data_IF_037930082040
#
_entry.id   IF_037930082040
#
_cell.length_a   1.000
_cell.length_b   1.000
_cell.length_c   1.000
_cell.angle_alpha   90.00
_cell.angle_beta   90.00
_cell.angle_gamma   90.00
#
_symmetry.space_group_name_H-M   'P 1'
#
loop_
_entity.id
_entity.type
_entity.pdbx_description
1 polymer ?
#
# COMPACT_ATOMS: atom_id res chain seq x y z
N UNK A 1 13.56 -3.49 -23.68
CA UNK A 1 12.19 -2.65 -23.78
C UNK A 1 11.18 -3.14 -25.14
N UNK A 2 11.65 -3.39 -26.51
CA UNK A 2 10.98 -3.58 -27.49
C UNK A 2 10.00 -5.31 -26.95
N UNK A 3 10.86 -5.70 -26.49
CA UNK A 3 9.88 -7.61 -26.04
C UNK A 3 9.14 -7.73 -24.78
N UNK A 4 9.46 -6.74 -24.20
CA UNK A 4 8.32 -6.39 -23.22
C UNK A 4 6.84 -5.88 -23.51
N UNK A 5 7.45 -4.69 -24.51
CA UNK A 5 6.05 -3.96 -24.95
C UNK A 5 5.72 -4.89 -25.90
N UNK A 6 5.94 -5.62 -26.42
CA UNK A 6 5.39 -6.79 -27.60
C UNK A 6 4.59 -7.83 -26.90
N UNK A 7 5.31 -8.41 -25.57
CA UNK A 7 4.77 -9.01 -24.27
C UNK A 7 3.48 -8.83 -24.04
N UNK A 8 3.34 -7.56 -24.12
CA UNK A 8 2.34 -6.73 -22.94
C UNK A 8 0.71 -6.30 -24.18
N UNK A 9 1.66 -5.97 -24.89
CA UNK A 9 0.35 -5.64 -26.50
C UNK A 9 0.46 -6.83 -26.83
N UNK A 10 0.46 -7.89 -26.73
CA UNK A 10 0.17 -9.29 -27.24
C UNK A 10 -0.57 -10.20 -26.13
N UNK A 11 -0.51 -9.85 -24.76
CA UNK A 11 -0.99 -10.07 -23.89
C UNK A 11 -2.41 -9.35 -23.83
N UNK A 12 -2.87 -8.38 -23.92
CA UNK A 12 -3.72 -7.32 -24.22
C UNK A 12 -4.67 -7.71 -25.57
N UNK A 13 -4.17 -8.07 -26.49
CA UNK A 13 -5.03 -8.55 -27.72
C UNK A 13 -5.69 -10.00 -27.55
N UNK A 14 -4.82 -11.14 -26.57
CA UNK A 14 -5.31 -12.24 -26.34
C UNK A 14 -6.32 -11.91 -25.03
N UNK A 15 -6.28 -11.35 -24.46
CA UNK A 15 -7.71 -10.80 -23.40
C UNK A 15 -8.82 -10.03 -24.33
N UNK A 16 -8.60 -9.12 -25.44
CA UNK A 16 -9.59 -9.15 -25.97
C UNK A 16 -9.97 -10.29 -26.78
N UNK A 17 -9.45 -10.88 -27.55
CA UNK A 17 -9.79 -12.35 -28.27
C UNK A 17 -10.65 -13.44 -27.29
N UNK A 18 -10.09 -13.66 -25.83
CA UNK A 18 -10.90 -14.43 -24.71
C UNK A 18 -12.10 -14.09 -24.69
N UNK A 19 -12.21 -12.69 -24.03
CA UNK A 19 -14.03 -12.31 -23.93
C UNK A 19 -14.71 -12.15 -25.12
N UNK A 20 -14.59 -12.71 -26.43
CA UNK A 20 -15.32 -12.96 -27.71
C UNK A 20 -16.22 -14.80 -28.22
N UNK A 21 -15.24 -15.58 -27.25
CA UNK A 21 -15.52 -17.24 -27.16
C UNK A 21 -16.59 -17.36 -26.48
N UNK A 22 -17.90 -16.80 -26.75
CA UNK A 22 -19.15 -17.08 -26.17
C UNK A 22 -20.38 -17.77 -27.56
N UNK A 23 -19.89 -17.11 -28.68
CA UNK A 23 -20.38 -17.35 -29.93
C UNK A 23 -19.31 -17.93 -30.82
N UNK A 24 -19.56 -18.89 -31.69
CA UNK A 24 -18.68 -19.12 -32.84
C UNK A 24 -19.34 -18.05 -34.29
N UNK A 25 -18.80 -17.20 -34.43
CA UNK A 25 -18.37 -17.14 -35.34
C UNK A 25 -17.51 -16.33 -36.47
N UNK A 26 -17.15 -16.61 -37.36
CA UNK A 26 -16.38 -16.26 -38.37
C UNK A 26 -15.27 -15.49 -38.35
N UNK A 27 -13.99 -15.33 -38.26
CA UNK A 27 -12.92 -14.82 -37.95
C UNK A 27 -12.87 -13.25 -38.72
N UNK A 28 -13.60 -13.84 -40.24
CA UNK A 28 -13.57 -12.64 -41.08
C UNK A 28 -14.48 -11.78 -41.35
N UNK A 29 -14.64 -11.13 -40.09
CA UNK A 29 -16.25 -10.02 -39.84
C UNK A 29 -15.40 -8.40 -40.12
N UNK A 30 -14.99 -8.24 -41.18
CA UNK A 30 -14.11 -6.90 -41.66
C UNK A 30 -14.26 -5.56 -40.60
N UNK A 31 -14.06 -6.20 -39.30
CA UNK A 31 -13.65 -5.56 -38.46
C UNK A 31 -11.96 -4.63 -38.75
N UNK A 32 -12.56 -3.37 -38.85
CA UNK A 32 -10.95 -2.76 -39.04
C UNK A 32 -9.81 -3.02 -37.93
N UNK A 33 -8.73 -2.78 -37.99
CA UNK A 33 -7.85 -2.16 -36.72
C UNK A 33 -8.66 -0.85 -36.22
N UNK A 34 -8.99 -0.15 -36.12
CA UNK A 34 -9.80 0.67 -35.52
C UNK A 34 -10.66 0.55 -34.74
N UNK A 35 -11.79 -0.79 -34.93
CA UNK A 35 -12.85 -1.52 -34.33
C UNK A 35 -12.17 -1.92 -33.08
N UNK A 36 -10.98 -2.82 -33.38
CA UNK A 36 -10.34 -3.33 -32.05
C UNK A 36 -9.79 -2.54 -31.13
N UNK A 37 -8.88 -1.70 -31.58
CA UNK A 37 -8.64 -0.30 -30.93
C UNK A 37 -9.25 -0.16 -30.00
N UNK A 38 -10.31 0.66 -30.58
CA UNK A 38 -11.60 1.43 -29.38
C UNK A 38 -12.32 0.26 -28.70
N UNK A 39 -12.64 -1.34 -29.20
CA UNK A 39 -12.85 -2.04 -27.84
C UNK A 39 -12.37 -2.44 -27.18
N UNK A 40 -10.86 -2.70 -26.94
CA UNK A 40 -9.54 -2.82 -26.04
C UNK A 40 -9.55 -1.54 -25.05
N UNK A 41 -9.65 -0.26 -25.78
CA UNK A 41 -9.55 1.05 -25.41
C UNK A 41 -10.64 1.36 -24.72
N UNK A 42 -11.74 0.70 -24.33
CA UNK A 42 -12.70 0.82 -23.76
C UNK A 42 -12.75 0.11 -22.25
N UNK A 43 -12.26 -1.11 -22.46
CA UNK A 43 -12.07 -1.92 -21.25
C UNK A 43 -11.00 -2.16 -20.98
N UNK A 44 -9.50 -1.44 -21.43
CA UNK A 44 -8.44 -1.60 -20.84
C UNK A 44 -8.18 -0.47 -20.13
N UNK A 45 -7.42 -0.12 -19.05
CA UNK A 45 -7.30 1.07 -18.44
C UNK A 45 -5.63 1.15 -18.00
N UNK A 46 -4.99 1.76 -18.59
CA UNK A 46 -3.96 2.20 -18.16
C UNK A 46 -3.41 3.56 -17.58
N UNK A 47 -2.62 3.09 -16.33
CA UNK A 47 -2.59 4.18 -15.62
C UNK A 47 -0.86 4.08 -14.92
N UNK A 48 -0.19 4.99 -14.25
CA UNK A 48 0.69 4.94 -13.54
C UNK A 48 1.60 6.13 -12.89
N UNK A 49 2.32 5.78 -12.30
CA UNK A 49 3.17 7.19 -11.79
C UNK A 49 4.75 7.03 -11.67
N UNK A 50 4.95 8.26 -11.63
CA UNK A 50 6.44 8.30 -10.95
C UNK A 50 6.52 9.34 -9.94
N UNK A 51 7.59 9.02 -8.89
CA UNK A 51 7.98 9.63 -7.93
C UNK A 51 9.84 10.14 -7.96
N UNK A 52 9.82 10.87 -8.04
CA UNK A 52 11.56 11.52 -7.95
C UNK A 52 11.75 12.78 -7.04
N UNK A 53 13.04 12.48 -6.13
CA UNK A 53 12.89 13.39 -4.94
C UNK A 53 14.47 13.31 -4.31
N UNK A 54 14.69 14.31 -3.45
CA UNK A 54 16.17 14.23 -2.40
C UNK A 54 16.10 13.89 -1.32
N UNK A 55 16.53 12.90 -0.74
CA UNK A 55 16.46 13.09 1.07
C UNK A 55 17.80 13.53 1.45
N UNK A 56 17.89 13.64 2.46
CA UNK A 56 19.00 14.45 3.56
C UNK A 56 18.63 13.80 4.79
N UNK A 57 19.59 12.84 5.30
CA UNK A 57 19.58 12.28 6.86
C UNK A 57 21.21 13.27 7.36
N UNK A 58 20.44 13.49 8.41
CA UNK A 58 21.50 14.31 9.15
C UNK A 58 21.18 13.70 10.93
N UNK A 59 21.99 12.71 11.42
CA UNK A 59 22.07 12.30 12.43
C UNK A 59 22.70 13.08 13.14
N UNK A 60 22.28 13.45 14.71
CA UNK A 60 23.28 14.24 15.78
C UNK A 60 24.54 13.45 16.10
N UNK A 61 24.85 12.63 15.65
CA UNK A 61 26.06 11.60 16.33
C UNK A 61 26.34 10.80 14.55
N UNK A 62 27.25 10.96 13.71
CA UNK A 62 27.83 10.20 12.57
C UNK A 62 27.73 10.83 11.26
N UNK A 63 27.49 9.83 10.46
CA UNK A 63 27.48 10.56 8.84
C UNK A 63 26.57 10.79 8.61
N UNK A 64 26.37 12.27 8.24
CA UNK A 64 25.69 12.64 6.95
C UNK A 64 25.11 12.28 5.91
N UNK A 65 24.59 11.86 5.61
CA UNK A 65 23.95 11.02 3.98
C UNK A 65 22.92 11.81 3.29
N UNK A 66 23.28 12.06 2.01
CA UNK A 66 22.05 12.84 0.76
C UNK A 66 22.56 11.60 -0.67
N UNK A 67 21.17 12.05 -0.77
CA UNK A 67 20.79 11.65 -2.37
C UNK A 67 19.97 11.74 -2.95
N UNK A 68 20.04 12.25 -4.49
CA UNK A 68 18.34 12.03 -5.50
C UNK A 68 18.36 11.25 -5.88
N UNK A 69 16.81 10.54 -5.52
CA UNK A 69 16.57 9.27 -5.82
C UNK A 69 15.44 8.94 -6.45
N UNK A 70 15.01 8.11 -7.90
CA UNK A 70 13.80 8.09 -8.28
C UNK A 70 13.19 7.07 -7.39
N UNK A 71 12.40 7.60 -6.77
CA UNK A 71 11.41 6.55 -5.44
C UNK A 71 10.72 5.68 -5.95
N UNK A 72 10.06 5.49 -6.90
CA UNK A 72 8.81 4.90 -7.36
C UNK A 72 8.79 5.35 -8.95
N UNK A 73 8.61 4.15 -9.80
CA UNK A 73 7.70 4.51 -11.24
C UNK A 73 6.98 2.64 -11.59
N UNK A 74 5.58 3.35 -11.57
CA UNK A 74 4.66 2.09 -11.59
C UNK A 74 3.79 2.42 -12.99
N UNK A 75 3.55 1.13 -13.08
CA UNK A 75 2.50 1.09 -14.27
C UNK A 75 1.80 0.33 -14.13
N UNK A 76 0.39 0.26 -14.04
CA UNK A 76 -0.73 -0.65 -13.72
C UNK A 76 -1.83 -0.43 -15.01
N UNK A 77 -1.90 -1.53 -15.04
CA UNK A 77 -2.72 -2.20 -16.44
C UNK A 77 -4.45 -2.81 -15.68
N UNK A 78 -5.25 -2.33 -16.23
CA UNK A 78 -6.41 -2.98 -15.33
C UNK A 78 -7.54 -3.47 -16.58
N UNK A 79 -8.18 -4.72 -16.68
CA UNK A 79 -8.99 -4.74 -18.03
C UNK A 79 -10.17 -5.37 -17.16
N UNK A 80 -11.19 -5.08 -17.62
CA UNK A 80 -12.70 -5.45 -17.73
C UNK A 80 -12.83 -6.16 -18.70
N UNK A 81 -12.90 -7.76 -18.83
CA UNK A 81 -13.21 -8.78 -19.55
C UNK A 81 -14.86 -9.19 -19.78
N UNK A 82 -15.44 -9.00 -18.91
CA UNK A 82 -17.02 -8.71 -18.66
C UNK A 82 -17.03 -7.92 -17.12
N UNK A 83 -18.64 -7.26 -17.10
CA UNK A 83 -19.07 -6.15 -16.08
C UNK A 83 -18.71 -6.90 -14.79
N UNK A 84 -18.86 -8.18 -14.61
CA UNK A 84 -18.07 -8.99 -13.32
C UNK A 84 -17.00 -9.36 -13.36
N UNK A 85 -16.22 -9.72 -14.06
CA UNK A 85 -14.90 -10.18 -14.47
C UNK A 85 -13.78 -8.80 -15.07
N UNK A 86 -13.10 -8.64 -13.43
CA UNK A 86 -11.97 -7.58 -13.69
C UNK A 86 -10.31 -8.39 -13.30
N UNK A 87 -9.38 -8.25 -14.24
CA UNK A 87 -8.02 -8.26 -14.25
C UNK A 87 -7.27 -7.38 -14.24
N UNK A 88 -6.23 -7.27 -13.16
CA UNK A 88 -5.46 -6.30 -12.71
C UNK A 88 -4.16 -6.57 -12.38
N UNK A 89 -2.74 -5.63 -12.87
CA UNK A 89 -1.32 -5.78 -13.15
C UNK A 89 -1.12 -4.10 -12.79
N UNK A 90 0.15 -4.95 -12.12
CA UNK A 90 0.94 -3.21 -11.50
C UNK A 90 2.68 -3.68 -11.14
N UNK A 91 3.14 -3.53 -12.55
CA UNK A 91 4.59 -3.75 -12.28
C UNK A 91 5.80 -2.15 -11.52
N UNK A 92 6.42 -2.15 -10.41
CA UNK A 92 7.17 -1.51 -10.06
C UNK A 92 8.39 -1.49 -10.63
N UNK A 93 8.83 -0.31 -11.78
CA UNK A 93 10.14 -0.08 -12.23
C UNK A 93 12.07 -0.12 -11.45
N UNK A 94 11.49 -0.02 -10.96
CA UNK A 94 12.99 0.52 -10.06
C UNK A 94 12.96 -0.55 -9.03
N UNK A 95 12.28 -1.20 -8.49
CA UNK A 95 12.06 -2.84 -7.59
C UNK A 95 12.33 -4.03 -8.77
N UNK A 96 12.11 -3.47 -10.05
CA UNK A 96 11.72 -4.62 -10.94
C UNK A 96 11.08 -5.68 -10.85
N UNK A 97 10.05 -5.43 -10.15
CA UNK A 97 9.08 -6.44 -9.08
C UNK A 97 7.56 -6.10 -9.38
N UNK A 98 7.04 -7.62 -9.78
CA UNK A 98 5.38 -7.58 -10.13
C UNK A 98 5.09 -7.28 -8.50
N UNK A 99 4.29 -6.09 -8.59
CA UNK A 99 3.21 -5.34 -7.13
C UNK A 99 2.55 -6.36 -7.04
N UNK A 100 0.97 -6.06 -8.01
CA UNK A 100 -0.48 -7.08 -8.09
C UNK A 100 -0.54 -7.31 -8.95
N UNK A 101 -0.62 -8.46 -9.16
CA UNK A 101 -1.82 -9.08 -10.41
C UNK A 101 -2.60 -10.41 -9.43
N UNK A 102 -4.16 -10.20 -9.88
CA UNK A 102 -5.09 -10.70 -9.75
C UNK A 102 -6.23 -10.62 -10.29
N UNK A 103 -7.02 -11.81 -10.29
CA UNK A 103 -8.61 -11.99 -10.84
C UNK A 103 -9.76 -11.27 -10.34
N UNK A 104 -10.43 -11.00 -10.28
CA UNK A 104 -11.40 -10.55 -9.62
C UNK A 104 -13.22 -10.74 -9.82
N UNK A 105 -14.05 -11.72 -9.81
CA UNK A 105 -15.23 -11.63 -9.60
C UNK A 105 -15.98 -10.72 -8.41
N UNK A 106 -16.57 -9.62 -9.45
CA UNK A 106 -17.78 -8.69 -8.89
C UNK A 106 -19.21 -8.49 -9.25
N UNK A 107 -19.44 -9.88 -9.08
CA UNK A 107 -20.99 -9.42 -9.32
C UNK A 107 -22.14 -8.82 -8.82
N UNK A 108 -22.33 -8.00 -7.69
CA UNK A 108 -22.57 -6.61 -6.55
C UNK A 108 -21.61 -6.40 -6.13
N UNK A 109 -21.87 -4.76 -5.38
CA UNK A 109 -21.53 -4.01 -4.37
C UNK A 109 -21.42 -5.02 -3.18
N UNK A 110 -22.22 -5.85 -2.88
CA UNK A 110 -22.13 -6.50 -1.60
C UNK A 110 -21.55 -7.89 -1.58
N UNK A 111 -20.36 -8.06 -2.49
CA UNK A 111 -19.86 -9.26 -2.78
C UNK A 111 -19.16 -9.17 -3.41
N UNK A 112 -17.64 -9.68 -3.39
CA UNK A 112 -16.94 -8.87 -4.79
C UNK A 112 -15.30 -10.38 -4.03
N UNK A 113 -15.09 -11.06 -5.09
CA UNK A 113 -14.25 -12.35 -4.88
C UNK A 113 -12.70 -11.99 -5.30
N UNK A 114 -11.57 -11.78 -4.99
CA UNK A 114 -10.19 -11.60 -5.38
C UNK A 114 -9.32 -12.78 -5.23
N UNK A 115 -8.71 -13.36 -6.32
CA UNK A 115 -7.93 -14.36 -5.91
C UNK A 115 -6.33 -13.53 -7.13
N UNK A 116 -5.42 -13.63 -6.09
CA UNK A 116 -4.19 -13.63 -6.47
C UNK A 116 -2.98 -12.50 -6.23
N UNK A 117 -2.06 -11.80 -6.11
CA UNK A 117 -1.23 -11.23 -5.16
C UNK A 117 -1.92 -10.06 -5.36
N UNK A 118 -2.51 -9.18 -4.09
CA UNK A 118 -2.62 -7.89 -3.73
C UNK A 118 -2.14 -7.25 -2.04
N UNK A 119 -2.42 -5.91 -2.14
CA UNK A 119 -2.17 -5.47 -1.02
C UNK A 119 -3.39 -5.95 -0.01
N UNK A 120 -2.61 -6.32 1.11
CA UNK A 120 -3.59 -7.24 2.42
C UNK A 120 -4.08 -5.80 3.16
N UNK A 121 -5.68 -6.63 3.44
CA UNK A 121 -5.90 -5.15 4.02
C UNK A 121 -6.13 -5.34 5.71
N UNK A 122 -5.05 -5.34 5.93
CA UNK A 122 -4.45 -4.95 7.62
C UNK A 122 -4.09 -3.62 7.68
N UNK A 123 -4.73 -2.82 8.51
CA UNK A 123 -4.66 -0.94 8.63
C UNK A 123 -5.37 -0.97 7.91
N UNK A 124 -5.29 0.78 8.24
CA UNK A 124 -6.06 1.99 6.97
C UNK A 124 -5.33 2.08 6.10
N UNK A 125 -3.81 2.17 5.95
CA UNK A 125 -2.47 3.30 5.25
C UNK A 125 -2.24 1.92 4.49
N UNK A 126 -1.83 0.98 4.45
CA UNK A 126 -2.03 -0.15 4.07
C UNK A 126 -2.29 -0.27 2.33
N UNK A 127 -3.37 -0.52 2.13
CA UNK A 127 -3.89 -0.32 1.11
C UNK A 127 -4.05 1.11 0.02
N UNK A 128 -3.62 1.96 0.93
CA UNK A 128 -3.67 3.28 -0.07
C UNK A 128 -2.55 3.19 -0.84
N UNK A 129 -2.54 3.99 -1.70
CA UNK A 129 -1.26 4.32 -2.97
C UNK A 129 -0.58 5.20 -2.50
N UNK A 130 0.73 5.16 -2.72
CA UNK A 130 1.54 6.27 -2.18
C UNK A 130 1.51 7.45 -2.92
N UNK A 131 0.74 7.51 -4.25
CA UNK A 131 0.59 9.05 -4.46
C UNK A 131 -0.64 9.88 -4.13
N UNK A 132 -1.33 9.04 -2.65
CA UNK A 132 -2.09 9.60 -1.87
C UNK A 132 -1.50 10.27 -0.27
N UNK A 133 -0.64 9.42 0.17
CA UNK A 133 -0.57 9.22 1.35
C UNK A 133 0.06 10.90 1.62
N UNK A 134 0.48 11.76 2.47
CA UNK A 134 0.70 12.55 3.01
C UNK A 134 2.27 12.48 3.26
N UNK A 135 3.10 11.55 3.80
CA UNK A 135 4.48 11.30 3.73
C UNK A 135 4.92 11.25 2.15
N UNK A 136 6.35 11.46 2.22
CA UNK A 136 6.92 11.34 1.27
C UNK A 136 7.64 9.70 1.77
N UNK A 137 7.95 9.46 2.67
CA UNK A 137 8.95 8.28 3.41
C UNK A 137 7.65 7.41 3.22
N UNK A 138 8.26 6.21 3.82
CA UNK A 138 6.96 5.09 4.10
C UNK A 138 5.85 5.20 4.44
N UNK A 139 5.25 4.77 4.47
CA UNK A 139 3.76 4.60 6.15
C UNK A 139 4.23 4.82 7.02
N UNK A 140 3.37 5.37 8.26
CA UNK A 140 3.60 4.98 9.39
C UNK A 140 3.99 4.26 9.83
N UNK A 141 5.62 4.30 10.38
CA UNK A 141 6.40 3.07 11.62
C UNK A 141 5.84 2.03 10.98
N UNK A 142 4.56 1.91 12.21
CA UNK A 142 3.89 0.61 12.56
C UNK A 142 3.40 -0.42 11.16
N UNK A 143 2.51 0.88 10.92
CA UNK A 143 2.29 0.09 9.24
C UNK A 143 3.42 -0.59 8.60
N UNK A 144 4.39 0.37 8.15
CA UNK A 144 5.50 -0.01 7.89
C UNK A 144 6.00 -1.66 8.44
N UNK A 145 6.33 -1.44 9.73
CA UNK A 145 6.73 -2.64 10.33
C UNK A 145 6.00 -3.45 9.85
N UNK A 146 4.34 -3.63 10.24
CA UNK A 146 3.84 -4.83 10.28
C UNK A 146 3.03 -5.20 9.13
N UNK A 147 3.57 -4.49 7.81
CA UNK A 147 2.91 -4.82 6.36
C UNK A 147 3.63 -4.93 5.52
N UNK A 148 4.30 -3.85 5.92
CA UNK A 148 5.23 -3.41 4.51
C UNK A 148 6.51 -3.38 4.44
N UNK A 149 7.50 -4.05 5.14
CA UNK A 149 8.93 -4.09 6.10
C UNK A 149 9.42 -4.87 6.63
N UNK A 150 9.33 -6.08 6.91
CA UNK A 150 9.69 -7.17 8.14
C UNK A 150 10.89 -7.91 7.84
N UNK A 151 11.76 -7.83 8.64
CA UNK A 151 13.19 -8.66 8.19
C UNK A 151 12.98 -9.99 8.34
N UNK A 152 11.96 -10.64 9.19
CA UNK A 152 11.60 -12.00 9.65
C UNK A 152 11.30 -12.78 8.04
N UNK A 153 10.72 -12.21 8.02
CA UNK A 153 9.87 -12.67 6.55
C UNK A 153 9.94 -11.71 4.87
N UNK A 154 10.98 -11.77 4.78
CA UNK A 154 11.46 -10.48 3.96
C UNK A 154 10.97 -9.41 3.46
N UNK A 155 10.64 -9.20 2.25
CA UNK A 155 10.29 -8.13 2.16
C UNK A 155 8.66 -8.15 1.39
N UNK A 156 7.52 -8.15 2.57
CA UNK A 156 6.31 -8.30 1.98
C UNK A 156 5.26 -7.07 0.95
N UNK A 157 6.26 -6.03 1.63
CA UNK A 157 5.68 -4.75 0.87
C UNK A 157 4.50 -4.22 0.77
N UNK A 158 3.57 -5.07 1.91
CA UNK A 158 1.85 -5.20 2.23
C UNK A 158 1.25 -5.77 1.40
N UNK A 159 1.73 -6.53 0.90
CA UNK A 159 1.09 -7.85 -0.16
C UNK A 159 1.06 -9.23 0.20
N UNK A 160 0.30 -9.54 -0.25
CA UNK A 160 0.16 -11.30 -0.37
C UNK A 160 -0.20 -11.79 -1.33
N UNK A 161 0.07 -13.17 -1.57
CA UNK A 161 -0.98 -13.97 -2.69
C UNK A 161 -2.29 -14.87 -1.75
N UNK A 162 -3.61 -15.06 -2.48
CA UNK A 162 -4.37 -15.38 -1.26
C UNK A 162 -5.58 -15.32 -2.32
N UNK A 163 -6.56 -15.23 -1.33
CA UNK A 163 -8.14 -15.23 -1.90
C UNK A 163 -8.82 -13.73 -0.92
N UNK A 164 -9.06 -12.93 -1.89
CA UNK A 164 -10.28 -12.28 -0.36
C UNK A 164 -11.50 -11.90 -0.93
N UNK A 165 -12.28 -12.00 -0.01
CA UNK A 165 -13.84 -11.96 -0.58
C UNK A 165 -14.47 -10.63 0.33
N UNK A 166 -15.26 -9.70 -0.19
CA UNK A 166 -15.21 -8.25 0.35
C UNK A 166 -16.31 -7.45 -0.63
N UNK A 167 -16.89 -6.47 0.84
CA UNK A 167 -18.37 -5.97 0.19
C UNK A 167 -18.51 -4.43 1.18
N UNK A 168 -19.47 -3.67 0.37
CA UNK A 168 -20.23 -2.63 1.07
C UNK A 168 -21.77 -2.97 1.07
N UNK A 169 -21.84 -2.88 1.80
CA UNK A 169 -23.30 -3.16 2.57
C UNK A 169 -23.86 -2.13 3.32
N UNK A 170 -25.19 -2.45 3.63
CA UNK A 170 -26.03 -1.20 4.43
C UNK A 170 -25.62 0.22 3.71
N UNK A 171 -25.98 0.32 2.58
CA UNK A 171 -26.12 1.28 2.01
C UNK A 171 -24.53 1.79 1.50
N UNK A 172 -23.44 1.20 1.68
CA UNK A 172 -22.05 1.53 1.79
C UNK A 172 -21.74 2.36 2.90
N UNK A 173 -22.17 2.03 3.99
CA UNK A 173 -22.00 2.07 5.48
C UNK A 173 -21.06 1.28 5.70
N UNK A 174 -20.76 0.11 5.51
CA UNK A 174 -20.36 -1.13 6.21
C UNK A 174 -19.13 -1.23 4.91
N UNK A 175 -18.07 -1.47 4.62
CA UNK A 175 -17.41 -2.96 4.37
C UNK A 175 -16.46 -3.90 5.39
N UNK A 176 -17.04 -5.04 4.62
CA UNK A 176 -16.50 -5.87 5.08
C UNK A 176 -15.09 -6.36 4.24
N UNK A 177 -14.08 -7.09 4.66
CA UNK A 177 -12.73 -7.71 3.76
C UNK A 177 -12.51 -8.63 4.70
N UNK A 178 -12.39 -10.04 4.18
CA UNK A 178 -12.04 -11.44 5.21
C UNK A 178 -11.27 -11.89 3.85
N UNK A 179 -9.43 -12.15 4.06
CA UNK A 179 -8.60 -12.94 3.21
C UNK A 179 -7.84 -14.23 3.79
N UNK A 180 -7.34 -14.57 3.17
CA UNK A 180 -6.93 -15.80 3.48
C UNK A 180 -5.69 -15.85 2.78
N UNK A 181 -4.63 -15.56 2.80
CA UNK A 181 -2.81 -15.75 2.28
C UNK A 181 -2.02 -16.46 2.67
N UNK A 182 -0.69 -16.61 1.93
CA UNK A 182 0.20 -17.86 2.18
C UNK A 182 0.87 -17.14 3.32
N UNK A 183 0.50 -15.94 4.33
CA UNK A 183 2.47 -15.51 4.84
C UNK A 183 2.86 -15.41 4.56
N UNK A 184 3.29 -15.25 3.19
CA UNK A 184 4.63 -15.20 2.97
C UNK A 184 4.81 -13.61 2.93
N UNK A 185 5.60 -13.48 1.55
CA UNK A 185 5.59 -11.94 0.74
C UNK A 185 5.27 -11.92 -0.37
N UNK A 186 5.97 -10.69 -1.08
CA UNK A 186 5.70 -10.50 -2.25
C UNK A 186 6.21 -11.23 -3.49
N UNK A 187 5.68 -11.85 -4.09
CA UNK A 187 6.25 -12.89 -5.22
C UNK A 187 6.88 -13.97 -4.47
N UNK A 188 6.47 -14.37 -3.52
CA UNK A 188 7.18 -15.54 -2.71
C UNK A 188 5.92 -16.79 -2.76
N UNK A 189 6.61 -18.20 -2.73
CA UNK A 189 5.68 -19.09 -2.27
C UNK A 189 5.91 -19.35 -1.39
N UNK A 190 4.57 -19.88 -0.73
CA UNK A 190 4.17 -20.74 0.53
C UNK A 190 5.61 -21.58 1.05
N UNK A 191 5.95 -20.91 2.32
CA UNK A 191 7.28 -21.92 2.50
C UNK A 191 6.70 -22.79 3.89
N UNK A 192 5.59 -22.68 4.23
CA UNK A 192 4.89 -23.47 6.01
C UNK A 192 3.90 -24.27 5.03
N UNK A 193 3.29 -23.87 4.58
CA UNK A 193 1.51 -24.76 4.04
C UNK A 193 0.62 -24.04 4.94
N UNK A 194 1.16 -23.08 6.02
CA UNK A 194 -0.05 -22.21 6.48
C UNK A 194 -0.63 -21.62 5.70
N UNK A 195 -1.76 -20.57 6.70
CA UNK A 195 -2.25 -20.11 5.88
C UNK A 195 -2.66 -18.67 7.22
N UNK A 196 -2.35 -17.38 6.52
CA UNK A 196 -2.55 -16.13 7.73
C UNK A 196 -4.23 -16.15 6.72
N UNK A 197 -4.95 -15.37 8.31
CA UNK A 197 -6.61 -14.89 7.87
C UNK A 197 -6.34 -13.43 8.30
N UNK A 198 -6.95 -12.51 7.72
CA UNK A 198 -6.86 -11.19 7.88
C UNK A 198 -8.49 -10.64 7.90
N UNK A 199 -8.69 -10.12 8.62
CA UNK A 199 -10.19 -9.73 8.74
C UNK A 199 -10.18 -8.37 8.56
N UNK A 200 -10.52 -7.51 8.14
CA UNK A 200 -10.88 -6.11 8.15
C UNK A 200 -12.65 -5.83 8.49
N UNK A 201 -13.29 -4.85 8.86
CA UNK A 201 -14.22 -3.79 8.73
C UNK A 201 -13.93 -2.28 8.86
N UNK A 202 -15.02 -1.59 8.10
CA UNK A 202 -14.95 -0.09 7.76
C UNK A 202 -16.40 0.48 7.82
N UNK A 203 -16.65 0.91 9.18
CA UNK A 203 -17.55 1.77 9.19
C UNK A 203 -17.25 3.31 9.05
N UNK A 204 -18.75 3.62 8.22
CA UNK A 204 -18.78 4.99 8.21
C UNK A 204 -20.35 5.67 8.49
N UNK A 205 -20.22 6.00 10.08
CA UNK A 205 -21.63 6.06 10.43
C UNK A 205 -22.13 7.81 10.08
N UNK A 206 -21.15 8.68 9.47
CA UNK A 206 -21.31 9.95 8.76
C UNK A 206 -20.88 9.53 7.56
N UNK A 207 -20.81 10.10 6.42
CA UNK A 207 -20.02 10.58 5.18
C UNK A 207 -18.68 10.87 5.07
N UNK A 208 -18.22 11.63 6.21
CA UNK A 208 -16.74 12.44 6.32
C UNK A 208 -15.81 11.76 7.48
N UNK A 209 -16.84 10.40 8.14
CA UNK A 209 -16.02 9.74 9.12
C UNK A 209 -15.91 8.25 9.05
N UNK A 210 -14.84 7.77 8.97
CA UNK A 210 -14.46 6.46 8.59
C UNK A 210 -13.69 5.51 9.62
N UNK A 211 -14.50 4.74 10.44
CA UNK A 211 -13.96 4.00 11.63
C UNK A 211 -13.40 2.73 11.01
N UNK A 212 -12.07 1.77 11.00
CA UNK A 212 -11.82 0.79 10.84
C UNK A 212 -11.23 -0.28 12.15
N UNK A 213 -11.51 -1.39 11.85
CA UNK A 213 -10.67 -2.65 13.17
C UNK A 213 -10.30 -3.43 12.12
N UNK A 214 -8.85 -3.70 12.37
CA UNK A 214 -8.61 -5.15 11.35
C UNK A 214 -7.86 -6.25 12.29
N UNK A 215 -7.23 -7.43 11.99
CA UNK A 215 -6.62 -8.19 12.40
C UNK A 215 -6.31 -9.21 11.10
N UNK A 216 -4.97 -9.60 12.13
CA UNK A 216 -4.33 -10.80 11.04
C UNK A 216 -3.94 -11.72 12.27
N UNK A 217 -4.22 -13.39 12.08
CA UNK A 217 -4.01 -14.44 13.06
C UNK A 217 -3.33 -15.29 11.93
N UNK A 218 -1.95 -16.14 11.81
CA UNK A 218 -1.33 -16.97 11.67
C UNK A 218 0.01 -17.06 11.45
N UNK A 219 1.08 -17.67 10.70
CA UNK A 219 2.29 -17.80 10.76
C UNK A 219 3.17 -17.14 10.18
N UNK A 220 4.27 -17.15 10.14
CA UNK A 220 5.61 -16.97 9.60
C UNK A 220 6.55 -17.80 9.45
N UNK A 221 7.44 -17.94 8.28
CA UNK A 221 8.42 -17.96 8.27
C UNK A 221 9.76 -17.39 8.06
N UNK A 222 10.61 -17.48 9.11
CA UNK A 222 11.81 -16.37 9.14
C UNK A 222 12.43 -16.86 8.31
N UNK A 223 13.38 -15.71 7.47
CA UNK A 223 13.64 -15.91 5.79
C UNK A 223 15.17 -14.97 6.37
N UNK A 224 15.08 -14.48 7.62
CA UNK A 224 16.74 -14.03 8.58
C UNK A 224 16.64 -13.72 9.78
N UNK A 225 17.44 -13.68 10.27
CA UNK A 225 17.65 -12.92 11.91
C UNK A 225 17.03 -11.48 11.84
N UNK A 226 16.25 -11.44 13.25
CA UNK A 226 15.84 -9.69 13.31
C UNK A 226 16.51 -9.26 14.62
N UNK A 227 17.29 -8.23 13.99
CA UNK A 227 17.96 -7.60 15.45
C UNK A 227 16.85 -6.69 16.65
N UNK A 228 15.82 -6.81 16.17
CA UNK A 228 14.43 -6.18 16.78
C UNK A 228 13.84 -7.15 17.28
N UNK A 229 13.71 -8.35 16.94
CA UNK A 229 13.23 -9.53 17.18
C UNK A 229 13.96 -11.09 17.48
N UNK A 230 14.68 -10.74 18.64
CA UNK A 230 15.46 -11.60 19.20
C UNK A 230 14.95 -13.82 19.55
N UNK A 231 13.66 -13.62 19.22
CA UNK A 231 13.12 -14.69 19.81
C UNK A 231 12.42 -15.14 18.35
N UNK A 232 13.26 -14.95 17.71
CA UNK A 232 12.63 -15.93 16.40
C UNK A 232 14.10 -15.87 15.19
N UNK A 233 14.75 -16.88 14.99
CA UNK A 233 15.79 -17.11 13.94
C UNK A 233 15.07 -17.25 12.50
N UNK A 234 16.35 -17.11 11.60
CA UNK A 234 16.30 -17.44 11.11
C UNK A 234 16.06 -19.27 10.12
N UNK A 235 14.83 -19.65 9.51
CA UNK A 235 14.21 -21.30 9.52
C UNK A 235 13.09 -21.08 10.27
N UNK A 236 12.99 -20.59 11.81
CA UNK A 236 11.94 -20.62 12.23
C UNK A 236 10.48 -20.36 11.98
N UNK A 237 9.35 -21.47 11.93
CA UNK A 237 8.27 -21.09 11.79
C UNK A 237 7.44 -20.30 12.57
N UNK A 238 6.98 -19.27 12.99
CA UNK A 238 6.53 -18.69 14.38
C UNK A 238 4.91 -18.07 13.92
N UNK A 239 4.18 -17.86 15.48
CA UNK A 239 3.24 -17.32 15.35
C UNK A 239 3.17 -15.90 14.72
N UNK A 240 2.25 -15.37 14.31
CA UNK A 240 1.96 -14.26 13.94
C UNK A 240 0.43 -13.51 14.57
N UNK A 241 0.25 -12.90 15.35
CA UNK A 241 -1.08 -12.47 15.78
C UNK A 241 -0.66 -10.60 15.54
N UNK A 242 -1.74 -10.09 14.75
CA UNK A 242 -1.60 -8.64 14.45
C UNK A 242 -3.14 -7.88 14.87
N UNK A 243 -3.11 -6.98 14.66
CA UNK A 243 -4.58 -6.58 15.59
C UNK A 243 -3.76 -4.86 15.06
N UNK A 244 -5.24 -3.83 14.35
CA UNK A 244 -5.25 -2.59 14.43
C UNK A 244 -6.35 -1.77 14.16
N UNK A 245 -6.79 -0.35 15.16
CA UNK A 245 -8.02 0.19 14.61
C UNK A 245 -7.44 1.55 14.78
N UNK A 246 -8.41 2.25 14.06
CA UNK A 246 -8.73 3.30 13.51
C UNK A 246 -9.71 4.35 12.69
N UNK A 247 -8.95 5.56 12.71
CA UNK A 247 -10.53 6.65 12.51
C UNK A 247 -9.87 7.63 11.50
N UNK A 248 -10.86 8.05 10.38
CA UNK A 248 -10.39 9.19 9.42
C UNK A 248 -11.07 10.28 9.35
N UNK A 249 -10.85 11.39 9.50
CA UNK A 249 -11.93 12.38 9.45
C UNK A 249 -11.63 13.23 8.49
N UNK A 250 -13.01 13.61 7.68
CA UNK A 250 -12.43 14.87 6.37
C UNK A 250 -13.67 15.85 6.79
N UNK A 251 -13.26 16.95 6.01
CA UNK A 251 -14.04 17.98 6.67
C UNK A 251 -14.98 18.25 5.29
N UNK A 252 -14.99 17.27 4.07
CA UNK A 252 -15.82 17.20 3.34
C UNK A 252 -16.21 15.33 2.97
N UNK A 253 -16.76 15.37 2.61
CA UNK A 253 -16.96 13.78 1.79
C UNK A 253 -16.42 13.98 0.38
N UNK A 254 -15.17 13.65 0.14
CA UNK A 254 -14.79 13.77 -1.23
C UNK A 254 -14.59 12.63 -2.08
N UNK A 255 -14.75 12.62 -3.59
CA UNK A 255 -14.67 11.70 -4.30
C UNK A 255 -13.03 11.35 -4.49
N UNK A 256 -12.48 10.81 -5.84
CA UNK A 256 -11.16 10.68 -6.09
C UNK A 256 -10.24 11.45 -6.62
N UNK A 257 -10.89 12.82 -6.72
CA UNK A 257 -9.99 13.79 -7.64
C UNK A 257 -9.53 14.77 -6.28
N UNK A 258 -8.24 14.76 -5.70
CA UNK A 258 -7.21 15.23 -5.08
C UNK A 258 -7.08 16.62 -4.97
N UNK A 259 -6.84 17.12 -6.54
CA UNK A 259 -6.84 18.08 -6.62
C UNK A 259 -8.20 19.12 -6.66
N UNK A 260 -9.50 18.72 -7.01
CA UNK A 260 -10.74 19.38 -7.05
C UNK A 260 -10.98 19.53 -5.78
N UNK A 261 -11.03 18.10 -4.97
CA UNK A 261 -11.65 17.98 -3.45
C UNK A 261 -11.03 17.80 -2.10
N UNK A 262 -9.97 18.72 -2.18
CA UNK A 262 -8.76 18.87 -1.21
C UNK A 262 -9.97 19.04 0.04
N UNK A 263 -9.64 18.82 1.15
CA UNK A 263 -10.23 19.16 2.79
C UNK A 263 -9.39 18.86 3.49
N UNK A 264 -9.26 19.30 4.94
CA UNK A 264 -8.92 19.16 5.55
C UNK A 264 -9.24 17.69 6.24
N UNK A 265 -7.93 16.53 6.83
CA UNK A 265 -8.07 15.30 6.83
C UNK A 265 -7.37 15.07 8.48
N UNK A 266 -7.88 14.41 8.59
CA UNK A 266 -7.00 14.06 10.16
C UNK A 266 -7.21 12.12 9.93
N UNK A 267 -6.64 11.68 9.74
CA UNK A 267 -6.49 9.85 10.13
C UNK A 267 -5.16 9.78 11.48
N UNK A 268 -5.87 8.62 12.17
CA UNK A 268 -5.06 7.98 13.71
C UNK A 268 -5.52 6.67 13.17
N UNK A 269 -4.25 5.89 13.73
CA UNK A 269 -4.38 4.64 14.14
C UNK A 269 -3.89 4.19 15.30
N UNK A 270 -3.98 2.59 15.70
CA UNK A 270 -3.35 1.96 16.89
C UNK A 270 -3.16 0.71 16.20
N UNK A 271 -1.89 0.06 16.41
CA UNK A 271 -1.42 -1.22 15.43
C UNK A 271 -0.52 -1.88 16.84
N UNK A 272 -0.36 -2.97 16.75
CA UNK A 272 0.66 -3.90 17.40
C UNK A 272 0.41 -4.93 16.93
N UNK A 273 1.00 -6.10 17.29
CA UNK A 273 0.81 -7.25 17.01
C UNK A 273 2.34 -8.30 18.17
N UNK A 274 2.11 -9.30 18.31
CA UNK A 274 2.73 -10.68 18.94
C UNK A 274 3.47 -11.32 17.66
N UNK A 275 4.84 -11.65 17.36
CA UNK A 275 5.48 -12.39 16.14
C UNK A 275 6.43 -13.04 17.08
N UNK A 276 5.90 -14.53 17.17
CA UNK A 276 6.91 -15.56 17.85
C UNK A 276 6.76 -14.78 19.67
N UNK A 277 7.40 -14.72 19.87
CA UNK A 277 8.12 -14.29 21.43
C UNK A 277 7.82 -12.67 21.81
N UNK A 278 7.78 -11.74 20.70
CA UNK A 278 8.05 -10.61 20.71
C UNK A 278 7.01 -9.50 20.44
N UNK A 279 6.35 -8.48 21.34
CA UNK A 279 5.46 -8.11 21.42
C UNK A 279 5.79 -7.06 20.68
N UNK A 280 4.81 -5.93 19.61
CA UNK A 280 5.44 -4.27 19.07
C UNK A 280 3.60 -3.77 18.94
N UNK A 281 4.10 -2.40 19.68
CA UNK A 281 3.10 -1.31 19.69
C UNK A 281 2.92 -0.46 18.55
N UNK A 282 2.22 0.37 17.98
CA UNK A 282 2.51 1.64 17.38
C UNK A 282 1.07 2.47 17.57
N UNK A 283 1.18 4.05 17.42
CA UNK A 283 0.36 4.92 17.00
C UNK A 283 0.53 6.10 16.08
N UNK A 284 0.10 6.05 15.13
CA UNK A 284 0.08 7.48 14.74
C UNK A 284 -0.91 8.27 14.36
N UNK A 285 -0.63 9.52 14.36
CA UNK A 285 -1.93 10.94 13.79
C UNK A 285 -1.35 11.59 12.60
N UNK A 286 -1.86 11.79 11.44
CA UNK A 286 -1.39 12.64 10.64
C UNK A 286 -2.54 13.44 9.92
N UNK A 287 -2.18 14.29 8.98
CA UNK A 287 -3.01 15.30 8.75
C UNK A 287 -2.76 16.20 7.69
N UNK A 288 -3.58 16.74 6.92
CA UNK A 288 -3.34 17.76 5.81
C UNK A 288 -4.60 19.05 6.12
N UNK A 289 -4.14 19.93 6.00
CA UNK A 289 -4.50 21.12 5.68
C UNK A 289 -4.71 21.80 5.02
N UNK A 290 -5.62 21.91 4.23
CA UNK A 290 -5.65 23.16 2.82
C UNK A 290 -5.54 24.58 3.45
N UNK A 291 -3.91 24.91 2.63
CA UNK A 291 -4.08 26.62 2.85
C UNK A 291 -4.46 27.33 2.57
N UNK A 292 -3.69 27.23 0.73
CA UNK A 292 -4.36 28.40 -0.03
C UNK A 292 -3.98 27.52 -1.95
N UNK A 293 -5.04 27.87 -2.89
CA UNK A 293 -5.14 27.11 -4.58
C UNK A 293 -3.80 26.21 -4.53
N UNK A 294 -4.31 25.11 -3.90
CA UNK A 294 -3.02 23.76 -4.68
C UNK A 294 -2.22 23.37 -3.60
N UNK A 295 -1.60 24.29 -2.01
CA UNK A 295 -0.78 24.36 -1.05
C UNK A 295 -1.62 23.94 0.06
N UNK A 296 -1.22 22.43 0.53
CA UNK A 296 -1.48 21.89 1.89
C UNK A 296 -0.59 22.25 2.71
N UNK A 297 -0.70 22.40 4.14
CA UNK A 297 0.09 22.21 5.24
C UNK A 297 -0.25 20.49 5.79
N UNK A 298 0.78 19.44 6.11
CA UNK A 298 1.16 18.37 6.40
C UNK A 298 1.80 18.08 7.68
N UNK A 299 1.03 17.35 8.45
CA UNK A 299 1.99 16.76 9.10
C UNK A 299 1.78 15.52 10.03
N UNK A 300 2.77 14.69 11.13
CA UNK A 300 2.48 13.41 11.24
C UNK A 300 3.11 13.32 12.43
N UNK A 301 2.93 12.77 13.65
CA UNK A 301 3.13 12.20 14.75
C UNK A 301 3.18 10.69 15.14
N UNK A 302 4.13 10.10 15.25
CA UNK A 302 4.44 8.54 14.83
C UNK A 302 5.15 7.73 15.25
N UNK A 303 4.43 6.89 16.30
CA UNK A 303 5.30 6.44 17.53
C UNK A 303 5.36 4.78 17.22
N UNK A 304 6.63 3.73 17.92
CA UNK A 304 6.71 2.50 17.44
C UNK A 304 7.78 2.13 18.48
N UNK A 305 6.91 1.45 19.06
CA UNK A 305 7.87 0.39 20.13
C UNK A 305 7.88 -1.38 19.59
N UNK A 306 9.30 -1.35 18.92
CA UNK A 306 9.67 -2.67 17.64
C UNK A 306 9.70 -3.76 18.37
N UNK A 307 9.69 -4.19 19.87
CA UNK A 307 9.56 -4.79 20.84
C UNK A 307 9.64 -3.68 22.09
N UNK A 308 8.32 -4.30 22.91
CA UNK A 308 7.85 -3.82 24.14
C UNK A 308 8.92 -4.03 25.49
N UNK A 309 8.81 -4.99 25.48
CA UNK A 309 9.94 -5.70 26.33
C UNK A 309 11.50 -5.33 26.23
N UNK A 310 11.96 -5.42 25.29
CA UNK A 310 13.73 -4.70 25.04
C UNK A 310 13.28 -2.95 25.10
N UNK A 311 11.87 -2.43 24.88
CA UNK A 311 12.19 -0.72 24.79
C UNK A 311 12.68 -0.43 23.51
N UNK A 312 13.02 -1.19 22.62
CA UNK A 312 12.72 -0.31 20.99
C UNK A 312 12.13 0.52 20.24
N UNK A 313 12.16 2.10 21.36
CA UNK A 313 11.37 3.20 20.63
C UNK A 313 11.59 4.09 19.61
N UNK A 314 10.63 4.22 19.09
CA UNK A 314 10.92 5.37 17.77
C UNK A 314 9.83 6.35 17.65
N UNK A 315 9.82 7.49 17.39
CA UNK A 315 8.99 8.85 17.61
C UNK A 315 9.34 9.73 16.29
N UNK A 316 8.85 9.46 15.30
CA UNK A 316 8.97 10.74 14.30
C UNK A 316 7.70 11.81 14.66
N UNK A 317 8.47 12.96 14.25
CA UNK A 317 7.51 13.74 14.16
C UNK A 317 7.66 14.96 12.81
N UNK A 318 6.68 14.53 12.14
CA UNK A 318 7.06 14.92 10.29
C UNK A 318 6.30 16.43 10.14
N UNK A 319 6.86 17.05 9.20
CA UNK A 319 6.05 18.42 9.10
C UNK A 319 6.35 18.89 7.52
N UNK A 320 5.70 19.44 6.95
CA UNK A 320 5.83 19.40 5.52
C UNK A 320 4.72 20.65 4.97
N UNK A 321 4.98 20.37 3.36
CA UNK A 321 3.92 21.01 2.77
C UNK A 321 3.69 20.49 1.24
N UNK A 322 2.33 20.54 0.77
CA UNK A 322 2.44 20.01 -0.33
C UNK A 322 1.49 20.47 -1.45
N UNK A 323 1.76 21.18 -2.87
CA UNK A 323 1.46 21.72 -3.85
C UNK A 323 0.99 21.13 -5.08
N UNK A 324 -0.08 20.92 -5.31
CA UNK A 324 -0.93 20.40 -5.97
C UNK A 324 -0.97 20.95 -7.14
N UNK A 325 -0.24 20.19 -8.44
CA UNK A 325 -0.73 21.48 -9.44
C UNK A 325 -1.04 20.90 -10.46
N UNK A 326 -1.53 19.69 -10.64
CA UNK A 326 -3.03 19.56 -11.06
C UNK A 326 -3.24 17.80 -10.83
N UNK A 327 -4.44 17.55 -10.78
CA UNK A 327 -5.10 15.98 -10.59
C UNK A 327 -3.92 15.31 -9.38
N UNK A 328 -3.18 14.41 -9.46
CA UNK A 328 -2.16 13.76 -8.59
C UNK A 328 -1.12 14.24 -9.22
N UNK A 329 -0.70 15.36 -9.47
CA UNK A 329 0.39 15.55 -9.54
C UNK A 329 1.13 16.66 -9.02
N UNK A 330 2.27 16.42 -7.80
CA UNK A 330 2.48 17.31 -6.65
C UNK A 330 3.79 17.40 -6.34
N UNK A 331 4.17 18.74 -5.81
CA UNK A 331 5.67 19.01 -5.13
C UNK A 331 5.29 18.71 -3.49
N UNK A 332 6.23 17.99 -3.33
CA UNK A 332 6.33 17.85 -1.69
C UNK A 332 7.51 18.60 -1.11
N UNK A 333 7.95 18.50 -0.04
CA UNK A 333 8.84 19.37 0.74
C UNK A 333 8.68 18.96 2.35
N UNK A 334 9.25 17.95 3.18
CA UNK A 334 9.07 17.58 4.38
C UNK A 334 10.10 17.46 5.26
N UNK A 335 9.95 17.91 6.53
CA UNK A 335 11.13 17.13 7.60
C UNK A 335 10.51 16.41 8.24
N UNK A 336 11.30 15.58 9.08
CA UNK A 336 10.98 14.86 10.04
C UNK A 336 12.56 14.82 11.26
N UNK A 337 11.82 14.73 12.35
CA UNK A 337 13.15 14.76 13.42
C UNK A 337 12.31 13.31 14.00
N UNK A 338 13.50 12.40 14.15
CA UNK A 338 13.40 10.60 14.60
C UNK A 338 14.37 10.90 15.90
N UNK A 339 12.88 10.54 16.91
CA UNK A 339 13.62 10.58 18.47
C UNK A 339 14.07 9.06 18.64
N UNK A 340 14.28 8.58 19.41
CA UNK A 340 15.21 7.15 19.62
C UNK A 340 15.29 7.07 20.76
N UNK A 341 14.56 5.65 21.90
CA UNK A 341 15.19 5.39 22.63
C UNK A 341 16.71 5.10 23.45
N UNK A 342 17.27 4.66 23.96
CA UNK A 342 18.54 4.96 24.44
C UNK A 342 18.83 2.88 23.93
N UNK A 343 17.59 1.95 24.40
CA UNK A 343 17.74 0.61 23.49
C UNK A 343 18.00 1.32 21.99
N UNK A 344 17.08 1.83 21.03
CA UNK A 344 17.03 1.69 19.80
C UNK A 344 17.89 2.77 19.36
N UNK A 345 18.94 3.43 19.88
CA UNK A 345 19.87 4.65 19.70
C UNK A 345 21.20 3.37 19.87
N UNK A 346 21.54 2.39 20.91
CA UNK A 346 22.53 1.35 20.61
C UNK A 346 22.55 0.70 19.20
N UNK A 347 21.19 0.53 18.94
CA UNK A 347 20.78 -0.74 17.27
C UNK A 347 21.03 0.38 16.13
N UNK A 348 20.65 1.42 16.20
CA UNK A 348 20.18 2.48 14.57
C UNK A 348 21.00 3.94 14.78
N UNK A 349 21.97 3.84 15.96
CA UNK A 349 22.71 5.68 15.79
C UNK A 349 21.55 6.17 17.10
N UNK A 350 21.94 7.41 16.54
CA UNK A 350 21.46 8.68 17.81
C UNK A 350 20.22 8.89 16.91
N UNK A 351 19.71 9.76 17.45
CA UNK A 351 18.37 10.67 16.50
C UNK A 351 18.95 11.65 15.28
N UNK A 352 18.12 11.62 14.66
CA UNK A 352 18.28 11.75 13.47
C UNK A 352 16.78 13.28 12.52
N UNK A 353 17.84 14.03 12.38
CA UNK A 353 16.77 14.62 10.85
C UNK A 353 16.46 14.40 9.88
N UNK A 354 15.73 14.27 9.26
CA UNK A 354 15.31 13.99 7.63
C UNK A 354 14.73 14.90 7.13
N UNK A 355 15.67 15.51 5.82
CA UNK A 355 14.88 16.54 4.97
C UNK A 355 14.33 15.86 3.72
N UNK A 356 13.70 15.69 3.01
CA UNK A 356 12.91 15.37 1.77
C UNK A 356 11.80 16.04 1.14
N UNK A 357 12.27 16.04 -0.66
CA UNK A 357 11.60 16.56 -1.40
C UNK A 357 10.96 15.50 -2.67
N UNK A 358 10.12 15.82 -2.96
CA UNK A 358 9.89 14.51 -3.96
C UNK A 358 8.71 15.82 -4.81
N UNK A 359 9.34 15.18 -6.49
CA UNK A 359 8.12 15.70 -7.24
C UNK A 359 7.21 14.60 -7.83
N UNK A 360 5.56 14.41 -7.91
CA UNK A 360 5.29 13.38 -8.06
C UNK A 360 4.23 13.13 -10.00
N UNK A 361 4.47 12.72 -10.42
CA UNK A 361 3.58 12.87 -11.91
C UNK A 361 3.03 11.84 -12.00
N UNK A 362 1.58 11.62 -12.11
CA UNK A 362 0.38 10.16 -12.28
C UNK A 362 -0.35 10.79 -13.74
N UNK A 363 -0.76 9.84 -14.61
CA UNK A 363 -1.33 9.90 -15.00
C UNK A 363 -2.46 8.41 -15.23
#
# INVERSE_FOLDING_TARGET
MKKLFTTIAAFIIALGAMAETTETQDVNDGKDLNYWAKAVASRVKVSGYAQAGYTATLPEEGEKKNTFDMKRVVLMVGAEITPEFYAFFMHEFKLKDMQEYYLEYRPSKAFKLRFGQSKIEYTMENPMSPCVLESIGPMAQGVFWLCGYDPLIGNPAGRDMGLMVYGDVFNDKLRYMLEVVNGGQTNAADRDNRKNVIGKLEFKPVPNLRLSVSGELGYGTAVADSKYNLTVKEGDIYRQNRYAAGAEWKSKATGNDFHKNRCAMVRTEVLGGKDGGCKSFGAYVSSTIPLYKGLDLVWMADYMNYNTDAGLKKTNLMTGVQYWIFKKCRLQAQYTYSMRSDAMKALEGSNQSIIQTQIQVAF
#
